data_IF_041129773714
#
_entry.id   IF_041129773714
#
_cell.length_a   1.000
_cell.length_b   1.000
_cell.length_c   1.000
_cell.angle_alpha   90.00
_cell.angle_beta   90.00
_cell.angle_gamma   90.00
#
_symmetry.space_group_name_H-M   'P 1'
#
loop_
_entity.id
_entity.type
_entity.pdbx_description
1 polymer ?
#
# COMPACT_ATOMS: atom_id res chain seq x y z
N UNK A 1 0.65 24.47 12.66
CA UNK A 1 0.71 25.61 13.22
C UNK A 1 0.76 24.62 14.82
N UNK A 2 1.92 25.50 15.73
CA UNK A 2 1.65 24.99 17.22
C UNK A 2 1.11 26.01 18.06
N UNK A 3 0.43 26.10 19.01
CA UNK A 3 -0.12 26.43 19.76
C UNK A 3 0.43 26.41 21.11
N UNK A 4 0.81 27.21 21.85
CA UNK A 4 1.44 26.88 23.36
C UNK A 4 0.30 27.76 24.51
N UNK A 5 -0.15 26.95 25.41
CA UNK A 5 -0.98 27.68 26.48
C UNK A 5 0.25 28.57 27.35
N UNK A 6 -0.46 29.67 27.78
CA UNK A 6 0.02 30.86 28.66
C UNK A 6 -0.08 30.55 29.89
N UNK A 7 -1.01 30.32 30.31
CA UNK A 7 -1.07 29.44 31.96
C UNK A 7 -0.56 28.15 32.59
N UNK A 8 -0.11 27.14 31.25
CA UNK A 8 0.58 25.40 31.10
C UNK A 8 0.90 25.91 29.57
N UNK A 9 2.26 25.10 29.89
CA UNK A 9 3.35 24.93 28.96
C UNK A 9 3.07 23.97 27.91
N UNK A 10 1.97 23.57 27.88
CA UNK A 10 0.71 22.61 26.84
C UNK A 10 1.04 22.97 25.47
N UNK A 11 1.63 22.48 24.85
CA UNK A 11 1.82 23.00 23.35
C UNK A 11 1.37 21.95 22.41
N UNK A 12 -0.31 22.21 21.78
CA UNK A 12 -1.13 21.68 20.98
C UNK A 12 -0.92 21.74 19.38
N UNK A 13 -0.61 21.01 18.35
CA UNK A 13 -0.06 20.88 17.15
C UNK A 13 -2.02 21.06 16.49
N UNK A 14 -2.06 22.27 15.87
CA UNK A 14 -3.26 22.62 15.35
C UNK A 14 -3.01 23.02 13.48
N UNK A 15 -3.91 22.49 12.47
CA UNK A 15 -3.75 22.41 11.17
C UNK A 15 -3.91 23.75 10.89
N UNK A 16 -2.98 24.28 9.94
CA UNK A 16 -2.92 25.52 9.36
C UNK A 16 -4.01 26.50 8.63
N UNK A 17 -5.20 25.38 8.53
CA UNK A 17 -6.69 26.12 8.17
C UNK A 17 -7.31 26.31 9.27
N UNK A 18 -7.00 26.25 10.92
CA UNK A 18 -7.96 26.48 11.84
C UNK A 18 -8.04 28.10 11.90
N UNK A 19 -9.44 27.74 11.96
CA UNK A 19 -10.50 29.83 12.00
C UNK A 19 -9.64 30.33 13.43
N UNK A 20 -8.65 30.40 13.96
CA UNK A 20 -8.32 31.28 14.88
C UNK A 20 -7.92 32.85 15.17
N UNK A 21 -9.24 33.43 15.51
CA UNK A 21 -9.43 34.71 15.08
C UNK A 21 -8.69 35.30 16.64
N UNK A 22 -8.04 36.55 16.41
CA UNK A 22 -7.61 37.23 17.66
C UNK A 22 -8.42 37.46 18.60
N UNK A 23 -8.22 37.04 19.91
CA UNK A 23 -9.53 36.74 21.12
C UNK A 23 -9.65 38.48 21.48
N UNK A 24 -10.72 38.24 21.18
CA UNK A 24 -12.12 39.66 20.96
C UNK A 24 -12.85 39.36 22.62
N UNK A 25 -12.44 40.19 23.61
CA UNK A 25 -13.47 40.19 25.06
C UNK A 25 -14.43 40.62 24.56
N UNK A 26 -15.13 41.55 23.68
CA UNK A 26 -16.48 41.67 23.55
C UNK A 26 -17.33 40.88 23.35
N UNK A 27 -17.03 39.87 22.32
CA UNK A 27 -18.04 38.53 21.72
C UNK A 27 -17.90 37.41 22.51
N UNK A 28 -16.76 37.11 23.53
CA UNK A 28 -16.14 36.14 24.04
C UNK A 28 -17.44 35.53 24.76
N UNK A 29 -18.13 36.40 25.93
CA UNK A 29 -18.95 36.00 26.66
C UNK A 29 -20.44 35.49 26.07
N UNK A 30 -20.96 35.60 24.83
CA UNK A 30 -22.12 35.50 24.04
C UNK A 30 -22.66 34.46 23.62
N UNK A 31 -21.24 33.83 23.09
CA UNK A 31 -21.13 32.33 22.02
C UNK A 31 -20.87 31.68 22.66
N UNK A 32 -21.29 31.10 23.64
CA UNK A 32 -21.34 29.47 24.13
C UNK A 32 -21.90 28.76 22.90
N UNK A 33 -21.55 28.61 21.70
CA UNK A 33 -22.03 27.47 20.55
C UNK A 33 -23.19 26.38 21.51
N UNK A 34 -24.74 26.67 21.67
CA UNK A 34 -25.39 25.59 22.12
C UNK A 34 -25.52 23.95 21.90
N UNK A 35 -25.13 24.12 20.20
CA UNK A 35 -24.82 22.42 19.92
C UNK A 35 -23.22 21.91 20.49
N UNK A 36 -23.61 20.67 20.85
CA UNK A 36 -22.31 20.11 20.92
C UNK A 36 -21.51 19.94 19.64
N UNK A 37 -20.34 19.57 20.13
CA UNK A 37 -19.12 19.71 18.79
C UNK A 37 -19.48 18.58 17.93
N UNK A 38 -19.79 18.89 16.81
CA UNK A 38 -20.02 17.82 15.97
C UNK A 38 -18.32 17.35 15.30
N UNK A 39 -17.63 16.63 15.37
CA UNK A 39 -16.78 15.84 15.03
C UNK A 39 -16.50 15.62 12.94
N UNK A 40 -16.43 16.87 12.52
CA UNK A 40 -17.17 17.09 10.62
C UNK A 40 -16.05 15.70 11.03
N UNK A 41 -16.88 14.92 9.91
CA UNK A 41 -17.20 13.50 9.17
C UNK A 41 -15.69 13.03 8.79
N UNK A 42 -15.19 12.10 9.19
CA UNK A 42 -14.00 11.61 7.74
C UNK A 42 -13.96 12.20 6.49
N UNK A 43 -13.17 12.87 6.37
CA UNK A 43 -13.45 13.14 4.21
C UNK A 43 -12.63 11.43 3.90
N UNK A 44 -13.28 10.50 3.87
CA UNK A 44 -13.41 9.25 3.43
C UNK A 44 -12.85 9.55 1.98
N UNK A 45 -11.06 10.17 2.00
CA UNK A 45 -10.30 10.08 0.89
C UNK A 45 -10.60 9.13 0.34
N UNK A 46 -11.36 9.40 -1.60
CA UNK A 46 -11.69 8.57 -2.33
C UNK A 46 -10.14 7.87 -2.38
N UNK A 47 -10.06 6.64 -1.66
CA UNK A 47 -8.71 5.67 -2.26
C UNK A 47 -8.11 5.48 -3.06
N UNK A 48 -7.60 5.99 -3.70
CA UNK A 48 -7.17 5.90 -4.64
C UNK A 48 -6.77 4.23 -4.79
N UNK A 49 -7.63 4.22 -5.89
CA UNK A 49 -8.20 2.44 -6.23
C UNK A 49 -6.80 1.67 -5.90
N UNK A 50 -6.70 0.84 -4.57
CA UNK A 50 -5.63 0.64 -4.00
C UNK A 50 -5.11 -0.59 -5.09
N UNK A 51 -3.84 -0.80 -5.63
CA UNK A 51 -3.57 -1.22 -6.82
C UNK A 51 -2.92 -2.72 -6.09
N UNK A 52 -3.96 -3.42 -6.43
CA UNK A 52 -3.66 -4.84 -5.33
C UNK A 52 -2.04 -5.44 -5.76
N UNK A 53 -1.24 -5.70 -4.53
CA UNK A 53 0.29 -6.05 -4.57
C UNK A 53 0.40 -7.24 -5.38
N UNK A 54 -0.64 -8.01 -5.59
CA UNK A 54 -1.04 -9.59 -6.17
C UNK A 54 -0.07 -9.42 -7.91
N UNK A 55 -0.74 -8.84 -8.37
CA UNK A 55 -0.32 -8.16 -10.01
C UNK A 55 0.76 -7.87 -10.12
N UNK A 56 1.28 -6.45 -9.58
CA UNK A 56 2.73 -6.12 -8.95
C UNK A 56 3.59 -7.12 -8.78
N UNK A 57 3.41 -7.85 -8.20
CA UNK A 57 4.25 -8.79 -7.73
C UNK A 57 4.59 -9.99 -8.70
N UNK A 58 3.47 -10.29 -8.99
CA UNK A 58 3.55 -11.42 -9.77
C UNK A 58 3.64 -10.85 -11.35
N UNK A 59 3.84 -9.81 -12.36
CA UNK A 59 4.88 -9.35 -12.49
C UNK A 59 6.09 -9.37 -13.32
N UNK A 60 6.41 -8.95 -11.47
CA UNK A 60 7.78 -8.95 -11.14
C UNK A 60 8.62 -10.39 -11.52
N UNK A 61 7.85 -11.73 -11.23
CA UNK A 61 8.07 -13.00 -10.85
C UNK A 61 8.16 -13.62 -12.01
N UNK A 62 7.26 -13.50 -12.90
CA UNK A 62 7.09 -13.88 -14.23
C UNK A 62 8.04 -13.25 -15.16
N UNK A 63 8.25 -11.59 -14.95
CA UNK A 63 10.03 -10.97 -15.83
C UNK A 63 11.01 -11.65 -15.22
N UNK A 64 11.08 -12.20 -13.93
CA UNK A 64 12.22 -12.62 -13.42
C UNK A 64 13.29 -12.15 -13.31
N UNK A 65 14.50 -12.46 -12.57
CA UNK A 65 15.59 -11.76 -12.87
C UNK A 65 16.10 -10.95 -11.61
N UNK A 66 14.85 -10.98 -10.66
CA UNK A 66 15.34 -10.03 -9.38
C UNK A 66 15.53 -11.39 -8.24
N UNK A 67 16.54 -10.63 -7.04
CA UNK A 67 16.57 -11.33 -5.81
C UNK A 67 14.93 -10.91 -5.12
N UNK A 68 14.76 -11.69 -4.31
CA UNK A 68 13.77 -11.66 -2.99
C UNK A 68 13.83 -9.92 -2.56
N UNK A 69 14.90 -9.59 -2.08
CA UNK A 69 15.13 -7.93 -1.35
C UNK A 69 14.98 -7.37 -3.39
N UNK A 70 15.26 -7.61 -4.15
CA UNK A 70 15.19 -6.67 -5.08
C UNK A 70 13.51 -6.64 -5.09
N UNK A 71 12.74 -7.49 -5.53
CA UNK A 71 11.63 -7.54 -5.52
C UNK A 71 11.01 -6.76 -4.38
N UNK A 72 11.08 -6.72 -3.44
CA UNK A 72 10.77 -6.01 -2.05
C UNK A 72 10.83 -4.68 -2.24
N UNK A 73 12.07 -4.32 -2.64
CA UNK A 73 12.88 -3.11 -2.82
C UNK A 73 11.89 -2.02 -4.09
N UNK A 74 11.80 -2.91 -5.10
CA UNK A 74 10.90 -2.35 -6.61
C UNK A 74 9.38 -2.21 -5.78
N UNK A 75 9.04 -2.86 -5.28
CA UNK A 75 7.55 -3.14 -4.80
C UNK A 75 6.87 -2.14 -4.13
N UNK A 76 8.27 -1.18 -3.49
CA UNK A 76 8.10 -0.10 -2.14
C UNK A 76 7.84 1.02 -3.13
N UNK A 77 9.05 1.05 -4.03
CA UNK A 77 9.36 1.87 -5.57
C UNK A 77 7.61 2.39 -5.59
N UNK A 78 7.26 1.41 -6.18
CA UNK A 78 5.91 1.42 -7.12
C UNK A 78 4.75 1.12 -6.82
N UNK A 79 5.03 0.71 -5.45
CA UNK A 79 3.68 1.04 -4.79
C UNK A 79 4.15 1.11 -2.82
N UNK A 80 4.23 2.21 -2.93
CA UNK A 80 4.76 2.64 -1.82
C UNK A 80 3.66 2.92 -0.73
N UNK A 81 2.26 3.50 -1.12
CA UNK A 81 0.94 3.46 -0.15
C UNK A 81 0.38 2.15 0.27
N UNK A 82 0.31 0.98 -0.98
CA UNK A 82 0.25 -0.08 -0.49
C UNK A 82 0.48 -0.91 0.03
N UNK A 83 2.19 -0.76 0.45
CA UNK A 83 3.03 -1.59 1.10
C UNK A 83 2.63 -1.08 2.73
N UNK A 84 2.31 0.00 3.16
CA UNK A 84 2.35 0.68 4.52
C UNK A 84 1.63 -0.86 5.61
N UNK A 85 2.44 -1.36 6.52
CA UNK A 85 1.66 -1.99 7.39
C UNK A 85 1.56 -3.56 7.07
N UNK A 86 2.24 -3.91 6.17
CA UNK A 86 1.80 -5.31 5.27
C UNK A 86 3.59 -5.85 5.18
N UNK A 87 3.81 -7.10 5.48
CA UNK A 87 4.94 -8.02 5.64
C UNK A 87 4.90 -8.22 3.88
N UNK A 88 5.81 -7.51 2.85
CA UNK A 88 6.06 -7.67 1.94
C UNK A 88 6.53 -9.26 1.44
N UNK A 89 7.58 -9.61 2.02
CA UNK A 89 8.04 -10.73 2.28
C UNK A 89 7.44 -11.83 2.06
N UNK A 90 6.61 -12.32 3.11
CA UNK A 90 5.40 -13.00 3.56
C UNK A 90 4.45 -12.99 2.07
N UNK A 91 3.99 -12.03 1.59
CA UNK A 91 3.49 -11.73 0.25
C UNK A 91 3.89 -12.14 -0.73
N UNK A 92 5.47 -11.96 -1.18
CA UNK A 92 6.11 -12.56 -2.11
C UNK A 92 6.27 -13.85 -2.12
N UNK A 93 6.09 -14.46 -1.05
CA UNK A 93 6.29 -16.31 -0.47
C UNK A 93 5.24 -16.66 -1.25
N UNK A 94 3.09 -16.00 -0.64
CA UNK A 94 2.38 -16.94 -0.38
C UNK A 94 2.25 -16.50 -2.34
N UNK A 95 2.35 -15.50 -3.05
CA UNK A 95 2.55 -15.65 -4.47
C UNK A 95 3.38 -16.85 -5.21
N UNK A 96 4.68 -16.66 -4.84
CA UNK A 96 5.34 -18.05 -5.43
C UNK A 96 4.82 -19.40 -5.17
N UNK A 97 4.29 -19.58 -3.79
CA UNK A 97 3.07 -20.53 -3.47
C UNK A 97 2.00 -21.15 -4.42
N UNK A 98 1.11 -19.83 -5.17
CA UNK A 98 0.28 -19.80 -5.65
C UNK A 98 0.90 -20.12 -6.88
N UNK A 99 1.63 -19.46 -7.38
CA UNK A 99 1.97 -19.99 -8.68
C UNK A 99 2.57 -21.02 -9.03
N UNK A 100 3.76 -22.00 -8.09
CA UNK A 100 3.31 -23.08 -8.07
C UNK A 100 2.68 -24.44 -7.75
N UNK A 101 1.74 -23.69 -6.99
CA UNK A 101 0.11 -24.56 -7.13
C UNK A 101 -0.18 -24.90 -8.80
N UNK A 102 -0.54 -23.43 -9.11
CA UNK A 102 -0.83 -23.29 -10.29
C UNK A 102 -0.22 -23.75 -11.75
N UNK A 103 1.05 -24.61 -11.58
CA UNK A 103 1.86 -25.07 -12.33
C UNK A 103 3.16 -24.31 -12.95
N UNK A 104 3.27 -23.33 -12.42
CA UNK A 104 4.44 -22.73 -13.00
C UNK A 104 5.45 -23.31 -11.75
N UNK A 105 7.01 -23.61 -12.84
CA UNK A 105 8.47 -23.91 -12.31
C UNK A 105 8.72 -22.34 -11.81
N UNK A 106 9.15 -22.52 -10.68
CA UNK A 106 9.73 -21.46 -10.01
C UNK A 106 11.40 -22.36 -9.88
N UNK A 107 12.28 -21.55 -10.28
CA UNK A 107 13.91 -21.18 -10.45
C UNK A 107 14.01 -20.35 -10.04
N UNK A 108 15.33 -21.25 -8.88
CA UNK A 108 16.30 -20.51 -8.33
C UNK A 108 17.51 -20.50 -9.03
N UNK A 109 18.40 -19.42 -9.56
CA UNK A 109 19.67 -19.52 -9.92
C UNK A 109 20.40 -19.29 -8.70
N UNK A 110 21.73 -19.47 -8.41
CA UNK A 110 22.77 -19.54 -7.72
C UNK A 110 23.19 -18.38 -6.79
N UNK A 111 22.18 -17.32 -7.33
CA UNK A 111 22.49 -15.91 -6.89
C UNK A 111 21.19 -15.46 -6.21
N UNK A 112 19.94 -16.06 -5.76
CA UNK A 112 19.03 -16.28 -5.18
C UNK A 112 18.18 -15.49 -6.22
N UNK A 113 17.91 -15.55 -7.18
CA UNK A 113 16.99 -14.79 -7.93
C UNK A 113 15.88 -15.95 -8.53
N UNK A 114 15.00 -15.27 -8.38
CA UNK A 114 13.41 -15.95 -8.63
C UNK A 114 12.48 -15.68 -9.91
N UNK A 115 12.31 -16.97 -10.14
CA UNK A 115 11.77 -16.65 -11.75
C UNK A 115 10.58 -17.55 -11.24
N UNK A 116 9.42 -17.22 -11.69
CA UNK A 116 8.45 -18.32 -12.46
C UNK A 116 7.92 -18.23 -13.58
N UNK A 117 8.40 -19.71 -14.79
CA UNK A 117 7.80 -19.74 -15.85
C UNK A 117 6.82 -20.88 -15.46
N UNK A 118 5.95 -20.19 -16.47
CA UNK A 118 4.70 -21.06 -17.01
C UNK A 118 5.45 -22.88 -17.11
N UNK A 119 4.96 -23.85 -16.17
CA UNK A 119 5.61 -25.90 -16.85
C UNK A 119 4.79 -25.65 -18.40
N UNK A 120 5.73 -25.63 -19.34
CA UNK A 120 4.86 -26.11 -20.65
C UNK A 120 4.58 -27.78 -20.13
N UNK A 121 3.07 -27.45 -20.41
CA UNK A 121 1.85 -28.76 -20.47
C UNK A 121 2.79 -29.04 -21.81
N UNK A 122 2.45 -30.73 -21.42
CA UNK A 122 2.82 -31.27 -22.63
C UNK A 122 2.04 -31.28 -23.85
N UNK A 123 2.57 -30.52 -24.63
CA UNK A 123 1.91 -30.18 -26.47
C UNK A 123 1.62 -31.80 -26.61
N UNK A 124 1.29 -32.62 -26.33
CA UNK A 124 0.90 -33.97 -26.27
C UNK A 124 -0.09 -33.78 -27.36
N UNK A 125 -0.18 -34.18 -28.71
CA UNK A 125 -1.08 -34.90 -29.19
C UNK A 125 -2.42 -34.02 -29.96
N UNK A 126 -2.49 -33.15 -31.01
CA UNK A 126 -2.96 -32.89 -32.11
C UNK A 126 -2.45 -32.04 -32.89
N UNK A 127 -1.82 -32.66 -33.86
CA UNK A 127 -1.24 -32.68 -35.60
C UNK A 127 -0.99 -33.29 -36.05
N UNK A 128 -1.27 -34.47 -36.05
CA UNK A 128 -1.36 -35.68 -36.70
C UNK A 128 -2.57 -35.92 -37.44
N UNK A 129 -3.32 -35.57 -38.00
CA UNK A 129 -4.30 -36.03 -39.78
C UNK A 129 -4.83 -34.53 -40.08
N UNK A 130 -4.89 -34.80 -41.46
CA UNK A 130 -4.70 -33.85 -42.54
C UNK A 130 -3.53 -33.99 -43.84
N UNK A 131 -4.08 -34.94 -44.74
CA UNK A 131 -3.73 -35.35 -45.33
C UNK A 131 -4.45 -34.71 -46.44
#
# INVERSE_FOLDING_TARGET
MVLQGLASDNRLCVPAAYPLQPFDQGKAAWEIRPAPYSSRSKVKGLLAPNKALAPIIDAMLLKGGMTMRGIVRELRRKASAACRGKDLKANVRARLYWLRKRGHRIRWNGQERVQAAPTPAARSASRLTGS
#
